data_IF_245926258914
#
_entry.id   IF_245926258914
#
_cell.length_a   1.000
_cell.length_b   1.000
_cell.length_c   1.000
_cell.angle_alpha   90.00
_cell.angle_beta   90.00
_cell.angle_gamma   90.00
#
_symmetry.space_group_name_H-M   'P 1'
#
loop_
_entity.id
_entity.type
_entity.pdbx_description
1 polymer ?
#
# COMPACT_ATOMS: atom_id res chain seq x y z
N UNK A 1 -23.36 16.73 -2.01
CA UNK A 1 -22.79 16.96 -0.84
C UNK A 1 -21.41 16.61 -0.95
N UNK A 2 -21.04 18.24 -0.16
CA UNK A 2 -19.12 18.55 0.31
C UNK A 2 -19.35 17.33 1.61
N UNK A 3 -18.33 16.14 0.86
CA UNK A 3 -17.77 15.76 1.82
C UNK A 3 -16.88 16.27 3.08
N UNK A 4 -17.44 16.79 3.94
CA UNK A 4 -16.19 17.71 5.52
C UNK A 4 -14.79 16.86 5.47
N UNK A 5 -14.10 17.42 4.82
CA UNK A 5 -12.83 17.22 4.85
C UNK A 5 -12.40 17.34 6.58
N UNK A 6 -12.23 16.07 7.12
CA UNK A 6 -11.81 15.66 8.51
C UNK A 6 -10.31 16.48 8.25
N UNK A 7 -9.63 17.11 9.54
CA UNK A 7 -8.24 17.23 9.92
C UNK A 7 -7.22 15.97 9.85
N UNK A 8 -6.60 16.35 8.33
CA UNK A 8 -5.92 15.04 7.69
C UNK A 8 -4.51 15.39 8.30
N UNK A 9 -4.33 14.49 9.43
CA UNK A 9 -3.00 14.86 10.21
C UNK A 9 -1.89 14.88 9.34
N UNK A 10 -1.73 14.08 8.29
CA UNK A 10 -0.96 13.52 7.40
C UNK A 10 -0.25 14.81 6.61
N UNK A 11 -0.99 16.36 6.85
CA UNK A 11 -0.57 17.72 6.28
C UNK A 11 0.27 18.22 7.14
N UNK A 12 0.69 17.56 8.21
CA UNK A 12 1.57 18.25 9.68
C UNK A 12 2.59 17.10 9.82
N UNK A 13 3.93 17.63 10.25
CA UNK A 13 4.86 16.94 10.16
C UNK A 13 5.01 16.65 11.53
N UNK A 14 4.57 14.82 11.70
CA UNK A 14 4.20 14.23 13.06
C UNK A 14 5.71 13.70 13.84
N UNK A 15 6.66 13.71 13.22
CA UNK A 15 7.90 13.95 13.94
C UNK A 15 9.41 14.19 12.68
N UNK A 16 10.03 13.91 13.56
CA UNK A 16 12.26 13.90 12.83
C UNK A 16 11.99 12.58 11.64
N UNK A 17 10.88 11.89 11.59
CA UNK A 17 11.45 10.67 10.11
C UNK A 17 11.58 11.38 8.87
N UNK A 18 12.41 10.64 8.08
CA UNK A 18 12.96 11.18 6.68
C UNK A 18 11.63 10.07 6.06
N UNK A 19 10.90 9.64 6.23
CA UNK A 19 9.64 9.31 5.70
C UNK A 19 8.59 8.37 6.56
N UNK A 20 7.08 9.25 6.53
CA UNK A 20 6.62 8.15 7.20
C UNK A 20 5.49 6.86 6.18
N UNK A 21 5.03 6.26 6.69
CA UNK A 21 4.33 4.68 5.46
C UNK A 21 3.38 5.06 6.49
N UNK A 22 1.95 5.10 5.94
CA UNK A 22 0.80 4.88 6.57
C UNK A 22 0.14 3.48 5.67
N UNK A 23 -0.50 2.68 6.60
CA UNK A 23 -1.13 1.91 6.06
C UNK A 23 -2.80 1.78 6.39
N UNK A 24 -3.38 1.30 5.52
CA UNK A 24 -4.83 1.13 5.64
C UNK A 24 -5.57 0.18 6.64
N UNK A 25 -6.36 -0.16 7.60
CA UNK A 25 -7.29 -0.96 8.31
C UNK A 25 -7.36 -1.98 7.09
N UNK A 26 -8.24 -2.07 6.42
CA UNK A 26 -9.25 -2.74 5.08
C UNK A 26 -8.35 -3.44 4.45
N UNK A 27 -8.47 -4.07 3.82
CA UNK A 27 -7.84 -5.56 3.32
C UNK A 27 -8.31 -5.12 1.39
N UNK A 28 -7.04 -5.23 0.70
CA UNK A 28 -7.64 -5.64 -0.62
C UNK A 28 -6.59 -7.04 -1.00
N UNK A 29 -7.68 -8.06 -1.46
CA UNK A 29 -6.57 -8.98 -2.02
C UNK A 29 -5.81 -9.14 -3.15
N UNK A 30 -4.65 -9.11 -3.05
CA UNK A 30 -4.11 -9.16 -4.18
C UNK A 30 -3.51 -10.84 -4.75
N UNK A 31 -4.50 -11.91 -4.73
CA UNK A 31 -3.92 -13.17 -4.99
C UNK A 31 -3.19 -13.55 -5.24
N UNK A 32 -2.67 -14.58 -5.83
CA UNK A 32 -0.92 -15.05 -6.41
C UNK A 32 -0.01 -14.02 -7.16
N UNK A 33 -0.20 -12.26 -7.07
CA UNK A 33 0.61 -11.61 -7.25
C UNK A 33 1.18 -11.24 -6.71
N UNK A 34 2.65 -12.08 -5.86
CA UNK A 34 2.83 -11.56 -4.36
C UNK A 34 4.46 -10.90 -4.37
N UNK A 35 5.25 -10.55 -3.44
CA UNK A 35 6.48 -10.40 -3.84
C UNK A 35 7.14 -9.23 -4.79
N UNK A 36 8.46 -9.71 -5.48
CA UNK A 36 8.86 -9.09 -6.75
C UNK A 36 8.08 -8.95 -7.73
N UNK A 37 7.20 -9.86 -7.68
CA UNK A 37 5.77 -9.60 -8.77
C UNK A 37 5.22 -8.21 -8.32
N UNK A 38 4.58 -8.56 -7.46
CA UNK A 38 3.65 -7.55 -7.02
C UNK A 38 4.19 -6.17 -7.05
N UNK A 39 5.82 -5.78 -6.75
CA UNK A 39 6.18 -4.93 -6.55
C UNK A 39 6.43 -4.07 -8.03
N UNK A 40 6.91 -5.15 -9.11
CA UNK A 40 6.73 -4.69 -10.71
C UNK A 40 5.46 -4.38 -10.78
N UNK A 41 4.24 -5.12 -10.98
CA UNK A 41 3.20 -4.82 -11.10
C UNK A 41 2.67 -3.21 -10.74
N UNK A 42 2.87 -3.10 -9.39
CA UNK A 42 2.38 -2.04 -8.70
C UNK A 42 2.96 -0.37 -9.38
N UNK A 43 4.54 -1.26 -9.18
CA UNK A 43 5.51 0.34 -9.90
C UNK A 43 5.02 0.58 -11.00
N UNK A 44 4.85 -0.30 -12.01
CA UNK A 44 4.50 -0.41 -13.61
C UNK A 44 3.04 0.38 -14.12
N UNK A 45 1.84 -0.15 -12.81
CA UNK A 45 0.83 1.15 -13.13
C UNK A 45 0.94 1.95 -12.74
N UNK A 46 1.62 2.71 -11.36
CA UNK A 46 1.86 3.79 -10.94
C UNK A 46 3.01 4.90 -11.90
N UNK A 47 3.48 4.02 -12.45
CA UNK A 47 4.88 4.49 -13.74
C UNK A 47 4.28 4.85 -14.85
N UNK A 48 3.14 4.09 -15.00
CA UNK A 48 2.77 4.66 -16.22
C UNK A 48 1.46 5.68 -16.50
N UNK A 49 0.58 5.58 -14.82
CA UNK A 49 -0.21 6.25 -14.45
C UNK A 49 0.31 7.92 -14.12
N UNK A 50 0.94 7.88 -13.74
CA UNK A 50 1.72 9.51 -13.27
C UNK A 50 2.75 9.90 -13.94
N UNK A 51 2.22 10.73 -14.86
CA UNK A 51 3.34 11.62 -15.60
C UNK A 51 4.72 11.59 -15.30
N UNK A 52 5.66 11.58 -15.56
CA UNK A 52 7.38 12.07 -15.80
C UNK A 52 7.41 13.28 -15.52
N UNK A 53 6.68 14.15 -16.30
CA UNK A 53 6.69 15.45 -16.31
C UNK A 53 5.75 16.46 -15.57
N UNK A 54 4.94 16.10 -14.76
CA UNK A 54 3.94 16.43 -13.67
C UNK A 54 4.27 16.62 -13.01
N UNK A 55 4.00 17.32 -11.54
CA UNK A 55 4.36 18.01 -10.04
C UNK A 55 3.04 17.04 -9.66
N UNK A 56 1.96 16.67 -10.28
CA UNK A 56 1.20 15.69 -9.52
C UNK A 56 1.02 14.71 -10.37
N UNK A 57 0.08 13.84 -9.53
CA UNK A 57 -0.87 12.52 -10.31
C UNK A 57 -2.14 12.50 -9.15
N UNK A 58 -2.99 12.46 -10.17
CA UNK A 58 -4.27 11.98 -9.33
C UNK A 58 -5.50 11.12 -10.25
N UNK A 59 -5.79 9.81 -9.36
CA UNK A 59 -6.75 9.06 -9.51
C UNK A 59 -8.20 9.33 -8.91
N UNK A 60 -9.14 9.80 -9.70
CA UNK A 60 -10.53 9.73 -9.65
C UNK A 60 -11.73 9.09 -10.60
N UNK A 61 -11.09 8.57 -11.45
CA UNK A 61 -12.49 8.31 -12.24
C UNK A 61 -12.29 6.56 -12.16
N UNK A 62 -13.29 6.07 -12.13
CA UNK A 62 -13.64 4.34 -11.63
C UNK A 62 -13.27 3.87 -13.51
N UNK A 63 -13.45 4.77 -14.39
CA UNK A 63 -13.13 4.07 -16.06
C UNK A 63 -12.22 3.62 -16.10
N UNK A 64 -11.28 4.49 -14.86
CA UNK A 64 -9.75 4.66 -15.38
C UNK A 64 -8.59 4.29 -14.54
N UNK A 65 -9.32 3.15 -13.72
CA UNK A 65 -8.43 2.58 -12.96
C UNK A 65 -7.41 1.50 -13.05
N UNK A 66 -6.38 1.62 -13.28
CA UNK A 66 -5.25 0.78 -13.28
C UNK A 66 -5.27 -0.81 -12.28
N UNK A 67 -5.41 -1.92 -13.84
CA UNK A 67 -6.15 -3.07 -12.82
C UNK A 67 -4.79 -4.01 -13.01
N UNK A 68 -4.45 -4.99 -12.35
CA UNK A 68 -4.00 -6.51 -12.73
C UNK A 68 -4.62 -7.59 -12.69
N UNK A 69 -4.51 -8.75 -13.04
CA UNK A 69 -5.49 -10.29 -13.13
C UNK A 69 -4.51 -10.77 -11.89
N UNK A 70 -5.07 -11.51 -11.17
CA UNK A 70 -4.81 -12.37 -10.19
C UNK A 70 -5.65 -13.22 -9.60
N UNK A 71 -5.51 -14.51 -9.16
CA UNK A 71 -5.73 -15.58 -8.70
C UNK A 71 -6.41 -15.40 -7.31
N UNK A 72 -7.62 -15.81 -6.84
CA UNK A 72 -7.74 -15.19 -5.33
C UNK A 72 -8.98 -16.21 -5.57
N UNK A 73 -9.53 -16.35 -3.47
CA UNK A 73 -10.53 -17.73 -3.33
C UNK A 73 -11.86 -16.55 -3.17
N UNK A 74 -13.11 -17.08 -4.09
CA UNK A 74 -14.34 -16.40 -4.15
C UNK A 74 -15.00 -16.31 -2.86
N UNK A 75 -16.31 -16.28 -3.09
CA UNK A 75 -16.95 -17.08 -1.94
C UNK A 75 -17.34 -18.44 -1.73
N UNK A 76 -17.40 -18.86 -0.75
CA UNK A 76 -17.89 -20.18 -0.46
C UNK A 76 -18.62 -20.99 -1.16
N UNK A 77 -17.99 -22.13 -1.98
CA UNK A 77 -17.27 -23.17 -1.22
C UNK A 77 -16.02 -23.02 -1.93
N UNK A 78 -15.32 -21.48 -2.46
CA UNK A 78 -13.89 -20.99 -3.00
C UNK A 78 -13.31 -21.99 -4.01
N UNK A 79 -14.18 -21.74 -5.27
CA UNK A 79 -13.16 -21.64 -6.37
C UNK A 79 -12.43 -21.16 -6.43
N UNK A 80 -10.84 -21.37 -6.44
CA UNK A 80 -10.16 -20.49 -7.10
C UNK A 80 -10.41 -19.40 -8.41
N UNK A 81 -10.75 -18.29 -8.44
CA UNK A 81 -11.22 -17.55 -9.48
C UNK A 81 -10.32 -16.69 -10.30
N UNK A 82 -10.13 -16.16 -11.52
CA UNK A 82 -9.42 -15.11 -12.10
C UNK A 82 -10.36 -14.01 -11.23
N UNK A 83 -9.64 -12.98 -10.86
CA UNK A 83 -10.08 -11.60 -10.51
C UNK A 83 -8.87 -10.76 -10.83
N UNK A 84 -9.87 -9.29 -10.50
CA UNK A 84 -8.22 -8.32 -10.75
C UNK A 84 -8.58 -7.45 -9.36
N UNK A 85 -7.24 -7.22 -9.14
CA UNK A 85 -7.06 -6.01 -8.20
C UNK A 85 -6.70 -4.72 -9.13
N UNK A 86 -7.58 -3.69 -8.15
CA UNK A 86 -7.21 -2.25 -9.15
C UNK A 86 -6.91 -1.18 -8.14
N UNK A 87 -6.06 -0.23 -8.11
CA UNK A 87 -5.48 0.82 -8.21
C UNK A 87 -7.05 2.09 -8.32
N UNK A 88 -7.54 1.95 -6.76
CA UNK A 88 -8.92 3.26 -7.38
C UNK A 88 -8.79 4.08 -7.05
N UNK A 89 -7.72 4.34 -6.43
CA UNK A 89 -7.36 6.17 -6.00
C UNK A 89 -5.67 6.41 -5.87
N UNK A 90 -5.72 7.66 -6.13
CA UNK A 90 -4.00 7.99 -6.53
C UNK A 90 -4.28 9.55 -5.99
N UNK A 91 -3.61 9.62 -5.25
CA UNK A 91 -3.13 11.03 -4.76
C UNK A 91 -1.94 11.29 -4.59
N UNK A 92 -0.61 12.35 -5.79
CA UNK A 92 0.38 12.54 -5.40
C UNK A 92 0.87 13.43 -5.60
N UNK A 93 1.87 14.54 -4.82
CA UNK A 93 2.55 15.66 -5.10
C UNK A 93 3.93 15.36 -4.84
N UNK A 94 4.79 15.58 -6.30
CA UNK A 94 6.33 15.27 -6.25
C UNK A 94 6.65 16.73 -6.79
N UNK A 95 8.28 16.71 -6.28
CA UNK A 95 8.72 17.92 -7.42
C UNK A 95 9.45 17.45 -8.52
N UNK A 96 10.38 16.40 -8.51
CA UNK A 96 10.97 16.05 -9.58
C UNK A 96 10.54 14.28 -10.08
N UNK A 97 11.19 13.78 -10.81
CA UNK A 97 11.40 12.70 -11.29
C UNK A 97 11.83 11.73 -10.47
N UNK A 98 12.99 12.18 -10.10
CA UNK A 98 13.87 10.82 -8.75
C UNK A 98 12.60 10.92 -7.25
N UNK A 99 11.86 11.98 -7.21
CA UNK A 99 11.11 11.81 -5.87
C UNK A 99 9.97 11.02 -6.14
N UNK A 100 9.66 11.25 -7.44
CA UNK A 100 8.17 10.58 -8.10
C UNK A 100 8.64 9.07 -8.03
N UNK A 101 10.21 8.33 -8.59
CA UNK A 101 10.10 7.47 -8.37
C UNK A 101 10.54 7.08 -6.88
N UNK A 102 10.58 7.39 -6.32
CA UNK A 102 11.07 7.00 -5.08
C UNK A 102 10.05 7.05 -3.95
N UNK A 103 9.04 7.82 -4.20
CA UNK A 103 7.61 7.24 -4.02
C UNK A 103 6.69 6.15 -4.59
N UNK A 104 6.95 6.27 -5.49
CA UNK A 104 6.51 4.83 -5.99
C UNK A 104 6.77 3.43 -5.84
N UNK A 105 8.16 3.82 -5.38
CA UNK A 105 9.34 2.46 -5.15
C UNK A 105 8.79 2.36 -3.56
N UNK A 106 8.24 3.28 -2.93
CA UNK A 106 8.31 2.71 -1.59
C UNK A 106 6.98 2.67 -1.28
N UNK A 107 5.73 2.92 -1.93
CA UNK A 107 4.80 2.57 -2.07
C UNK A 107 4.41 0.79 -2.55
N UNK A 108 5.05 0.75 -4.22
CA UNK A 108 5.48 -0.72 -4.41
C UNK A 108 6.15 -1.91 -3.71
N UNK A 109 7.22 -1.14 -2.90
CA UNK A 109 7.69 -1.59 -1.85
C UNK A 109 6.74 -2.55 -0.45
N UNK A 110 6.04 -1.37 0.18
CA UNK A 110 5.36 -1.61 0.60
C UNK A 110 4.16 -2.79 0.54
N UNK A 111 4.04 -2.43 -0.37
CA UNK A 111 2.90 -3.73 -0.82
C UNK A 111 4.01 -5.20 -1.44
N UNK A 112 4.62 -4.95 -1.56
CA UNK A 112 5.69 -6.27 -2.15
C UNK A 112 5.92 -6.90 -0.20
N UNK A 113 6.20 -5.95 0.70
CA UNK A 113 6.49 -6.47 2.06
C UNK A 113 5.70 -6.67 2.50
N UNK A 114 4.33 -6.83 2.78
CA UNK A 114 3.40 -7.18 3.38
C UNK A 114 3.31 -8.55 2.75
N UNK A 115 3.23 -8.60 1.70
CA UNK A 115 3.49 -10.06 1.01
C UNK A 115 4.36 -11.42 1.70
N UNK A 116 5.62 -10.72 2.14
CA UNK A 116 6.75 -11.52 2.47
C UNK A 116 6.53 -12.37 3.51
N UNK A 117 5.29 -12.36 4.31
CA UNK A 117 5.55 -13.08 5.65
C UNK A 117 4.96 -14.84 5.14
N UNK A 118 5.21 -15.42 6.16
CA UNK A 118 5.08 -17.20 5.85
C UNK A 118 3.83 -17.44 5.86
N UNK A 119 3.26 -18.56 5.49
CA UNK A 119 2.04 -18.98 5.80
C UNK A 119 2.55 -20.28 7.16
N UNK A 120 2.26 -18.94 8.47
CA UNK A 120 2.88 -19.49 9.65
C UNK A 120 1.74 -20.23 10.50
N UNK A 121 1.17 -21.21 9.99
CA UNK A 121 0.17 -22.48 11.01
C UNK A 121 0.83 -22.09 12.46
N UNK A 122 2.10 -22.40 12.68
CA UNK A 122 2.62 -22.91 13.07
C UNK A 122 2.42 -22.19 15.04
N UNK A 123 3.22 -20.93 14.33
CA UNK A 123 2.72 -19.77 15.44
C UNK A 123 1.65 -19.49 16.64
N UNK A 124 0.85 -19.34 15.80
CA UNK A 124 -0.69 -19.20 16.31
C UNK A 124 -0.68 -17.72 15.30
N UNK A 125 -0.22 -16.97 14.83
CA UNK A 125 0.01 -15.94 14.48
C UNK A 125 -0.67 -15.98 12.85
N UNK A 126 -2.15 -15.07 12.49
CA UNK A 126 -2.70 -14.82 11.67
C UNK A 126 -2.14 -14.03 10.61
N UNK A 127 -1.47 -14.97 9.78
CA UNK A 127 -0.98 -14.07 8.39
C UNK A 127 -2.14 -13.86 7.57
N UNK A 128 -1.54 -12.48 6.72
CA UNK A 128 -2.26 -12.18 5.85
C UNK A 128 -2.33 -12.97 4.34
N UNK A 129 -1.88 -14.00 4.24
CA UNK A 129 -1.86 -14.92 3.04
C UNK A 129 -2.97 -16.39 3.52
N UNK A 130 -2.78 -16.84 2.60
CA UNK A 130 -3.58 -17.83 2.07
C UNK A 130 -3.25 -18.73 1.02
N UNK A 131 -3.60 -20.22 1.21
CA UNK A 131 -3.82 -21.29 -0.01
C UNK A 131 -4.36 -20.61 -1.26
N UNK A 132 -3.82 -20.51 -2.06
CA UNK A 132 -4.70 -20.29 -3.55
C UNK A 132 -4.61 -21.36 -4.63
N UNK A 133 -5.32 -22.71 -4.71
CA UNK A 133 -5.29 -23.92 -5.32
C UNK A 133 -3.33 -24.66 -4.44
N UNK A 134 -2.71 -24.70 -5.96
CA UNK A 134 -1.17 -24.92 -5.25
C UNK A 134 -0.03 -23.89 -4.88
N UNK A 135 -0.91 -22.76 -5.15
CA UNK A 135 0.14 -21.37 -4.56
C UNK A 135 -0.37 -20.93 -3.64
N UNK A 136 0.48 -19.64 -3.54
CA UNK A 136 0.00 -18.35 -1.97
C UNK A 136 -0.40 -17.20 -2.54
N UNK A 137 -1.85 -17.15 -2.29
CA UNK A 137 -2.14 -16.09 -2.21
C UNK A 137 -2.19 -15.10 -0.93
N UNK A 138 -2.45 -13.75 -1.19
CA UNK A 138 -2.31 -12.58 -0.09
C UNK A 138 -3.65 -11.25 -0.04
N UNK A 139 -3.58 -11.24 1.16
CA UNK A 139 -3.97 -9.78 1.53
C UNK A 139 -3.30 -8.94 1.79
N UNK A 140 -3.28 -7.34 0.73
CA UNK A 140 -2.23 -6.54 2.01
C UNK A 140 -3.55 -5.65 2.05
N UNK A 141 -3.13 -4.32 2.70
CA UNK A 141 -3.63 -2.67 2.83
C UNK A 141 -4.56 -2.40 1.91
N UNK A 142 -5.39 -1.98 2.21
CA UNK A 142 -6.55 -0.80 1.20
C UNK A 142 -5.51 0.23 0.76
N UNK A 143 -5.09 0.82 1.89
CA UNK A 143 -4.11 1.95 1.22
C UNK A 143 -2.93 1.80 1.53
N UNK A 144 -1.91 2.46 1.12
CA UNK A 144 -0.53 3.16 1.79
C UNK A 144 -0.24 4.29 1.08
N UNK A 145 0.12 5.30 2.47
CA UNK A 145 0.59 6.52 2.04
C UNK A 145 1.82 6.76 2.54
N UNK A 146 2.72 7.40 1.52
CA UNK A 146 4.16 8.02 1.97
C UNK A 146 4.23 9.52 1.91
N UNK A 147 4.67 9.83 3.05
CA UNK A 147 4.39 11.51 3.58
C UNK A 147 5.56 11.65 4.08
N UNK A 148 5.93 12.92 4.51
CA UNK A 148 7.10 13.64 5.49
C UNK A 148 8.32 13.28 4.42
N UNK A 149 8.01 13.55 3.26
CA UNK A 149 9.80 13.69 2.35
C UNK A 149 9.63 14.98 2.61
N UNK A 150 10.98 15.28 2.41
CA UNK A 150 11.87 16.78 2.74
C UNK A 150 11.07 18.15 1.50
N UNK A 151 10.16 18.66 2.24
CA UNK A 151 9.63 20.11 1.65
C UNK A 151 10.59 20.73 0.33
N UNK A 152 10.17 20.74 -0.94
CA UNK A 152 10.68 21.39 -1.76
C UNK A 152 9.74 22.63 -2.24
N UNK A 153 10.38 23.88 -2.85
CA UNK A 153 9.68 24.99 -2.72
C UNK A 153 8.12 25.17 -1.79
N UNK A 154 8.34 24.73 -0.53
CA UNK A 154 7.55 25.22 0.44
C UNK A 154 6.18 23.77 -0.09
N UNK A 155 6.27 22.73 -1.00
CA UNK A 155 5.42 21.82 -1.25
C UNK A 155 5.88 20.59 -0.71
N UNK A 156 4.87 19.89 -0.20
CA UNK A 156 5.02 18.55 0.70
C UNK A 156 5.13 17.67 -0.28
N UNK A 157 5.81 16.56 -0.50
CA UNK A 157 5.86 15.33 -1.63
C UNK A 157 5.27 14.36 -0.56
N UNK A 158 4.87 14.00 -1.63
CA UNK A 158 3.79 12.89 -0.73
C UNK A 158 2.91 11.74 -2.28
N UNK A 159 2.65 10.74 -1.77
CA UNK A 159 2.14 9.78 -2.44
C UNK A 159 1.02 8.92 -1.66
N UNK A 160 -0.48 8.73 -2.10
CA UNK A 160 -1.22 8.27 -1.51
C UNK A 160 -2.06 6.98 -2.20
N UNK A 161 -1.76 6.31 -2.12
CA UNK A 161 -2.36 5.09 -3.17
C UNK A 161 -3.73 4.04 -2.70
N UNK A 162 -4.93 3.79 -3.00
CA UNK A 162 -5.56 3.03 -2.75
C UNK A 162 -5.71 1.86 -3.59
N UNK A 163 -5.88 0.68 -2.85
CA UNK A 163 -6.06 -0.49 -3.64
C UNK A 163 -7.80 -0.99 -3.42
N UNK A 164 -8.14 -1.72 -4.36
CA UNK A 164 -9.35 -2.02 -4.46
C UNK A 164 -9.48 -3.57 -5.11
N UNK A 165 -9.79 -5.08 -4.72
CA UNK A 165 -10.56 -6.16 -5.00
C UNK A 165 -11.93 -6.39 -5.05
N UNK A 166 -13.00 -6.23 -5.80
CA UNK A 166 -14.15 -5.84 -5.39
C UNK A 166 -14.91 -7.93 -5.35
N UNK A 167 -13.84 -8.26 -5.66
CA UNK A 167 -14.68 -9.64 -6.22
C UNK A 167 -13.94 -11.03 -4.75
N UNK A 168 -13.01 -10.54 -3.90
CA UNK A 168 -12.60 -11.52 -3.07
C UNK A 168 -13.12 -10.52 -1.44
N UNK A 169 -13.64 -11.67 -0.16
CA UNK A 169 -13.63 -11.34 0.90
C UNK A 169 -12.87 -12.10 2.09
N UNK A 170 -11.80 -13.13 1.12
CA UNK A 170 -11.33 -13.88 1.92
C UNK A 170 -9.84 -13.83 2.85
N UNK A 171 -9.90 -14.71 3.78
CA UNK A 171 -8.23 -14.05 4.54
C UNK A 171 -8.11 -12.87 5.19
N UNK A 172 -7.71 -12.82 6.38
CA UNK A 172 -7.73 -12.12 7.60
C UNK A 172 -6.61 -10.76 6.77
N UNK A 173 -7.01 -9.52 7.15
CA UNK A 173 -5.85 -8.32 7.39
C UNK A 173 -6.89 -7.47 8.13
N UNK A 174 -6.18 -6.61 8.96
CA UNK A 174 -6.01 -5.78 10.06
C UNK A 174 -5.21 -4.97 10.87
N UNK A 175 -4.48 -3.90 10.16
CA UNK A 175 -3.77 -3.15 10.41
C UNK A 175 -3.28 -3.15 12.20
N UNK A 176 -5.11 -2.57 12.36
CA UNK A 176 -4.82 -2.29 14.08
C UNK A 176 -4.89 -3.42 14.58
N UNK A 177 -5.42 -4.70 14.61
CA UNK A 177 -5.26 -5.83 15.36
C UNK A 177 -3.53 -6.23 16.09
N UNK A 178 -3.64 -6.21 17.24
CA UNK A 178 -2.41 -6.59 17.74
C UNK A 178 -1.02 -7.34 17.30
N UNK A 179 0.08 -6.44 17.42
CA UNK A 179 1.45 -7.14 16.35
C UNK A 179 1.45 -6.98 15.25
N UNK A 180 0.40 -6.71 14.80
CA UNK A 180 0.72 -6.50 13.22
C UNK A 180 0.93 -5.52 12.59
N UNK A 181 1.35 -4.24 13.28
CA UNK A 181 2.09 -2.76 13.23
C UNK A 181 3.62 -3.34 12.95
N UNK A 182 4.14 -3.70 14.16
CA UNK A 182 5.47 -4.46 14.15
C UNK A 182 6.07 -5.17 12.78
N UNK A 183 5.01 -6.59 12.32
CA UNK A 183 5.22 -7.20 11.51
C UNK A 183 5.44 -6.48 10.10
N UNK A 184 4.56 -5.67 9.81
CA UNK A 184 4.94 -4.62 8.49
C UNK A 184 5.93 -3.90 8.26
N UNK A 185 6.05 -3.30 9.71
CA UNK A 185 7.15 -2.43 10.23
C UNK A 185 8.76 -3.13 9.59
N UNK A 186 8.57 -4.38 10.46
CA UNK A 186 9.64 -5.16 10.14
C UNK A 186 9.94 -5.23 8.46
N UNK A 187 8.75 -5.49 7.72
CA UNK A 187 8.58 -5.83 6.44
C UNK A 187 9.43 -4.68 5.56
N UNK A 188 8.81 -3.52 6.30
CA UNK A 188 9.22 -2.21 5.57
C UNK A 188 10.63 -1.27 5.48
N UNK A 189 11.34 -2.07 6.86
CA UNK A 189 13.22 -1.97 7.18
C UNK A 189 13.95 -1.87 6.06
N UNK A 190 13.55 -3.14 4.82
CA UNK A 190 14.53 -2.96 3.21
C UNK A 190 14.54 -1.64 2.57
N UNK A 191 13.57 -0.94 2.99
CA UNK A 191 13.21 0.29 1.94
C UNK A 191 14.32 1.26 2.23
N UNK A 192 14.81 0.95 3.06
CA UNK A 192 15.96 2.28 3.58
C UNK A 192 17.20 1.64 3.02
N UNK A 193 17.73 1.73 2.22
CA UNK A 193 18.30 1.20 0.72
C UNK A 193 17.83 1.89 -0.40
N UNK A 194 16.24 2.27 -0.43
CA UNK A 194 15.95 3.30 -1.45
C UNK A 194 16.28 4.64 -1.18
N UNK A 195 15.88 5.21 0.08
CA UNK A 195 16.34 6.41 0.86
C UNK A 195 17.81 6.92 1.34
N UNK A 196 18.41 5.99 1.38
CA UNK A 196 20.28 5.99 1.65
C UNK A 196 20.40 5.85 3.16
N UNK A 197 21.87 6.04 3.25
CA UNK A 197 21.77 5.20 4.62
C UNK A 197 21.44 5.95 6.41
N UNK A 198 21.22 7.18 5.55
CA UNK A 198 20.50 7.73 7.14
C UNK A 198 19.03 7.71 7.19
N UNK A 199 18.44 6.57 7.05
CA UNK A 199 16.84 6.79 6.67
C UNK A 199 15.97 6.57 7.88
N UNK A 200 15.28 7.64 8.74
CA UNK A 200 14.64 7.33 9.81
C UNK A 200 13.68 7.44 9.34
N UNK A 201 12.42 6.07 9.98
CA UNK A 201 10.80 6.39 9.19
C UNK A 201 9.75 5.87 10.85
N UNK A 202 8.73 6.32 10.31
CA UNK A 202 7.64 5.73 11.08
C UNK A 202 6.97 5.32 10.26
N UNK A 203 5.70 3.75 11.29
CA UNK A 203 4.80 3.19 10.54
C UNK A 203 3.65 3.18 11.24
N UNK A 204 2.65 3.59 10.97
CA UNK A 204 1.44 4.01 11.32
C UNK A 204 0.36 2.98 10.34
N UNK A 205 -0.53 2.59 11.59
CA UNK A 205 -1.62 1.92 10.92
C UNK A 205 -2.89 2.78 10.90
N UNK A 206 -3.65 3.11 9.90
CA UNK A 206 -4.78 4.27 9.86
C UNK A 206 -6.27 3.31 9.52
N UNK A 207 -6.86 4.39 10.22
CA UNK A 207 -8.45 4.23 10.12
C UNK A 207 -9.29 5.42 9.47
N UNK A 208 -9.94 5.81 8.82
CA UNK A 208 -10.33 6.20 7.67
C UNK A 208 -9.78 7.37 6.72
N UNK A 209 -8.94 6.47 6.62
CA UNK A 209 -7.33 7.07 5.31
C UNK A 209 -6.53 8.08 6.16
N UNK A 210 -6.65 8.19 7.22
CA UNK A 210 -5.80 9.53 7.89
C UNK A 210 -6.22 9.33 9.52
N UNK A 211 -6.86 8.91 10.01
CA UNK A 211 -7.10 8.77 11.37
C UNK A 211 -5.96 7.56 11.78
N UNK A 212 -4.98 7.66 13.28
CA UNK A 212 -4.04 6.51 13.18
C UNK A 212 -5.02 5.51 14.18
N UNK A 213 -4.55 4.06 14.48
CA UNK A 213 -5.75 3.28 15.09
C UNK A 213 -5.37 3.64 16.50
N UNK A 214 -6.35 3.77 17.78
CA UNK A 214 -6.05 3.96 18.91
C UNK A 214 -5.32 2.51 19.82
#
# INVERSE_FOLDING_TARGET
TTAVAGYDPSKEYHDYSTVQIWVGKNKAGVGDVIGPILYRTIWGLLNDYCPHNGDKCTLNNRDKWPCFKTHTLGVWPYPVEETSTCINEITAEYDNEQIRSLLIGAIAGTFEALTNQLLDDVSGVRTNCYKVGENKGCNVADVVRVINMRKHNDRQDFMYVGLSNFDTHYGPWDCCAGGKRELFDKAIDGLGGVFGQKFTRDSRCIINRWEACK
#
